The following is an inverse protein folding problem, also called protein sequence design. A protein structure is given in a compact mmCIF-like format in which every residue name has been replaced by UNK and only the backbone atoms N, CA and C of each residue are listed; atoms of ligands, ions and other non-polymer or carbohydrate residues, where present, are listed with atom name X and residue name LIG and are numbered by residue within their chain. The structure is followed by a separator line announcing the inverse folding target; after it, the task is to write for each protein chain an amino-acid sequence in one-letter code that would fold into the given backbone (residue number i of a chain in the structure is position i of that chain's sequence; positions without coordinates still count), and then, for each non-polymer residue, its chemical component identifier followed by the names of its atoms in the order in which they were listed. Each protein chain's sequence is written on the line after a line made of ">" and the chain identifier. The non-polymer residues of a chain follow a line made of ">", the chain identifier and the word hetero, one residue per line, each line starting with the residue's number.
data_IF_644599863085
#
_entry.id   IF_644599863085
#
_cell.length_a   1.000
_cell.length_b   1.000
_cell.length_c   1.000
_cell.angle_alpha   90.00
_cell.angle_beta   90.00
_cell.angle_gamma   90.00
#
_symmetry.space_group_name_H-M   'P 1'
#
loop_
_entity.id
_entity.type
_entity.pdbx_description
1 polymer ?
#
# COMPACT_ATOMS: atom_id res chain seq x y z
N UNK A 1 -0.96 16.44 -9.04
CA UNK A 1 0.67 16.99 -8.65
C UNK A 1 1.38 15.52 -8.09
N UNK A 2 2.68 15.35 -8.19
CA UNK A 2 3.21 14.15 -7.28
C UNK A 2 3.70 14.41 -6.19
N UNK A 3 4.39 13.81 -5.31
CA UNK A 3 4.67 13.11 -4.16
C UNK A 3 5.60 12.58 -3.61
N UNK A 4 6.37 11.88 -2.64
CA UNK A 4 7.23 10.66 -2.46
C UNK A 4 6.76 10.90 -1.25
N UNK A 5 6.67 9.93 -1.16
CA UNK A 5 6.96 9.23 0.57
C UNK A 5 8.13 8.11 0.83
N UNK A 6 9.28 9.28 1.97
CA UNK A 6 10.37 8.43 1.45
C UNK A 6 10.63 7.88 3.05
N UNK A 7 11.75 6.78 2.89
CA UNK A 7 12.16 5.65 4.16
C UNK A 7 12.66 6.56 4.85
N UNK A 8 12.04 6.48 6.23
CA UNK A 8 13.04 6.82 7.73
C UNK A 8 14.24 6.76 7.66
N UNK A 9 14.48 5.44 7.16
CA UNK A 9 15.57 4.79 7.48
C UNK A 9 16.09 3.30 6.41
N UNK A 10 17.65 3.44 6.49
CA UNK A 10 17.77 2.16 5.76
C UNK A 10 17.38 0.71 6.49
N UNK A 11 17.17 -0.27 5.45
CA UNK A 11 16.47 -1.52 5.97
C UNK A 11 16.03 -2.42 4.75
N UNK A 12 14.96 -3.11 5.77
CA UNK A 12 14.02 -4.24 4.79
C UNK A 12 12.54 -3.36 4.62
N UNK A 13 11.96 -3.82 3.65
CA UNK A 13 10.15 -3.43 4.29
C UNK A 13 9.53 -5.08 4.77
N UNK A 14 9.19 -4.87 6.35
CA UNK A 14 9.19 -5.92 6.77
C UNK A 14 7.58 -6.31 6.70
N UNK A 15 7.08 -5.10 7.00
CA UNK A 15 5.46 -4.95 6.46
C UNK A 15 4.69 -3.92 6.03
N UNK A 16 3.47 -3.38 5.28
CA UNK A 16 3.27 -2.61 4.79
C UNK A 16 1.23 -2.98 5.21
N UNK A 17 0.70 -2.10 5.83
CA UNK A 17 -0.28 -1.90 6.61
C UNK A 17 -1.33 -1.62 5.26
N UNK A 18 -1.77 -2.64 3.98
CA UNK A 18 -2.22 -3.02 2.78
C UNK A 18 -4.01 -1.80 3.31
N UNK A 19 -4.68 -2.19 4.42
CA UNK A 19 -5.92 -1.76 4.75
C UNK A 19 -5.76 0.23 4.55
N UNK A 20 -4.59 0.69 5.27
CA UNK A 20 -4.42 2.01 5.51
C UNK A 20 -4.14 2.92 4.15
N UNK A 21 -3.21 1.91 3.62
CA UNK A 21 -2.78 1.80 2.06
C UNK A 21 -3.84 2.37 0.99
N UNK A 22 -4.68 1.82 1.49
CA UNK A 22 -6.14 1.53 0.63
C UNK A 22 -6.89 3.03 1.10
N UNK A 23 -6.83 2.71 2.48
CA UNK A 23 -8.22 4.04 2.98
C UNK A 23 -6.80 5.29 2.40
N UNK A 24 -5.66 5.43 2.50
CA UNK A 24 -5.35 6.51 2.27
C UNK A 24 -5.53 6.96 0.08
N UNK A 25 -5.69 6.08 -0.42
CA UNK A 25 -6.21 6.22 -1.40
C UNK A 25 -7.77 7.01 -1.26
N UNK A 26 -8.51 6.25 -0.66
CA UNK A 26 -9.71 6.70 -0.42
C UNK A 26 -9.74 8.88 -0.22
N UNK A 27 -9.09 9.13 0.84
CA UNK A 27 -8.49 10.17 1.16
C UNK A 27 -8.45 10.83 -0.11
N UNK A 28 -7.32 10.48 -0.74
CA UNK A 28 -6.94 11.23 -1.65
C UNK A 28 -8.05 11.80 -2.92
N UNK A 29 -9.37 10.73 -2.90
CA UNK A 29 -10.41 10.65 -3.82
C UNK A 29 -10.18 9.92 -4.54
N UNK A 30 -9.41 8.80 -4.85
CA UNK A 30 -9.44 7.64 -5.73
C UNK A 30 -10.42 6.31 -5.42
N UNK A 31 -10.86 6.79 -4.18
CA UNK A 31 -12.22 5.74 -3.98
C UNK A 31 -13.31 6.37 -3.62
N UNK A 32 -14.47 6.20 -2.83
CA UNK A 32 -15.51 6.33 -2.46
C UNK A 32 -15.79 6.35 -1.01
N UNK A 33 -15.69 7.45 -0.17
CA UNK A 33 -16.24 7.46 1.48
C UNK A 33 -17.78 6.81 1.45
N UNK A 34 -18.49 7.57 0.52
CA UNK A 34 -20.33 7.19 0.49
C UNK A 34 -20.46 6.89 -1.14
N UNK A 35 -21.73 6.43 -1.19
CA UNK A 35 -21.58 5.39 -2.63
C UNK A 35 -22.07 6.41 -3.36
N UNK A 36 -22.33 8.23 -3.43
CA UNK A 36 -22.56 8.99 -4.29
C UNK A 36 -21.40 10.04 -4.52
N UNK A 37 -19.93 9.16 -4.25
CA UNK A 37 -18.96 10.24 -4.44
C UNK A 37 -18.38 10.26 -5.56
N UNK A 38 -17.84 11.07 -6.07
CA UNK A 38 -16.80 11.26 -7.32
C UNK A 38 -15.86 10.52 -7.16
N UNK A 39 -15.08 9.62 -8.18
CA UNK A 39 -14.06 9.49 -7.80
C UNK A 39 -12.95 10.37 -9.01
N UNK A 40 -11.57 10.56 -8.53
CA UNK A 40 -10.83 10.76 -9.10
C UNK A 40 -9.65 10.44 -9.89
N UNK A 41 -9.91 10.17 -11.13
CA UNK A 41 -8.57 8.78 -11.61
C UNK A 41 -7.42 9.38 -11.88
N UNK A 42 -7.35 11.17 -11.73
CA UNK A 42 -5.75 11.20 -11.66
C UNK A 42 -5.45 11.12 -10.38
N UNK A 43 -5.54 10.99 -9.27
CA UNK A 43 -5.44 10.66 -7.95
C UNK A 43 -4.53 9.25 -7.71
N UNK A 44 -3.56 8.52 -6.91
CA UNK A 44 -3.52 7.26 -6.88
C UNK A 44 -2.34 6.69 -5.62
N UNK A 45 -1.99 6.00 -5.73
CA UNK A 45 -0.77 5.29 -5.08
C UNK A 45 0.32 4.84 -5.64
N UNK A 46 1.23 4.73 -6.47
CA UNK A 46 2.72 3.46 -6.88
C UNK A 46 3.20 3.49 -6.12
N UNK A 47 3.69 2.28 -6.02
CA UNK A 47 4.33 1.72 -4.90
C UNK A 47 5.33 1.07 -5.64
N UNK A 48 6.77 1.71 -5.23
CA UNK A 48 7.66 1.33 -5.38
C UNK A 48 8.81 0.39 -4.19
N UNK A 49 8.53 0.10 -3.13
CA UNK A 49 8.70 -0.93 -2.94
C UNK A 49 7.87 -2.15 -1.95
N UNK A 50 7.96 -3.36 -2.10
CA UNK A 50 6.89 -4.14 -1.60
C UNK A 50 8.03 -5.07 -0.63
N UNK A 51 7.22 -6.29 0.47
CA UNK A 51 7.69 -6.26 1.32
C UNK A 51 8.79 -7.46 1.01
N UNK A 52 9.87 -7.15 2.00
CA UNK A 52 11.36 -7.70 1.41
C UNK A 52 12.31 -6.84 0.86
N UNK A 53 11.76 -6.35 0.40
CA UNK A 53 12.66 -5.41 -0.46
C UNK A 53 13.64 -4.55 0.28
N UNK A 54 14.87 -4.02 0.07
CA UNK A 54 15.80 -3.69 0.29
C UNK A 54 15.64 -1.81 0.09
N UNK A 55 15.58 -0.85 1.16
CA UNK A 55 15.52 0.46 0.79
C UNK A 55 16.57 0.92 2.22
N UNK A 56 17.02 2.11 1.10
CA UNK A 56 17.68 3.26 1.96
C UNK A 56 16.74 4.59 2.55
N UNK A 57 17.41 4.97 3.45
CA UNK A 57 16.78 6.17 3.88
C UNK A 57 17.02 6.88 3.06
N UNK A 58 15.49 7.93 3.17
CA UNK A 58 15.76 8.73 1.86
C UNK A 58 15.10 8.49 0.79
N UNK A 59 15.10 7.10 0.55
CA UNK A 59 14.76 6.15 -0.93
C UNK A 59 13.47 6.54 -1.11
N UNK A 60 12.52 6.37 -1.84
CA UNK A 60 11.02 7.00 -1.73
C UNK A 60 10.54 4.78 -1.50
N UNK A 61 8.90 4.55 -0.94
CA UNK A 61 8.58 3.56 -0.80
C UNK A 61 7.88 3.52 -1.83
N UNK A 62 6.81 4.89 -1.61
CA UNK A 62 5.09 4.94 -2.73
C UNK A 62 5.86 6.60 -3.38
N UNK A 63 4.75 6.66 -4.43
CA UNK A 63 4.71 7.97 -4.89
C UNK A 63 3.04 8.05 -4.71
N UNK A 64 2.82 9.45 -4.19
CA UNK A 64 1.29 9.89 -4.05
C UNK A 64 0.81 10.99 -5.25
N UNK A 65 0.17 10.38 -6.27
CA UNK A 65 -0.74 11.59 -6.71
C UNK A 65 -1.55 11.67 -5.91
N UNK A 66 -1.63 13.32 -6.40
CA UNK A 66 -2.72 14.34 -5.44
C UNK A 66 -3.31 15.21 -6.62
N UNK A 67 -4.61 15.83 -6.37
CA UNK A 67 -4.66 17.55 -6.78
C UNK A 67 -5.24 18.53 -5.90
N UNK A 68 -5.08 17.70 -4.23
CA UNK A 68 -5.46 18.73 -3.40
C UNK A 68 -3.82 18.39 -1.99
N UNK A 69 -3.42 19.49 -2.10
CA UNK A 69 -1.97 19.40 -1.11
C UNK A 69 -2.90 18.73 0.24
N UNK A 70 -3.57 19.59 0.98
CA UNK A 70 -4.29 19.10 2.15
C UNK A 70 -4.47 17.31 2.54
N UNK A 71 -5.66 17.26 1.39
CA UNK A 71 -5.30 15.37 1.04
C UNK A 71 -3.86 14.97 1.24
N UNK A 72 -3.18 15.57 0.52
CA UNK A 72 -1.81 14.38 0.06
C UNK A 72 -1.32 14.91 1.57
N UNK A 73 -1.37 15.46 2.86
CA UNK A 73 -0.28 15.68 3.55
C UNK A 73 -1.46 14.68 4.67
N UNK A 74 -2.41 14.52 4.28
CA UNK A 74 -3.09 13.16 5.33
C UNK A 74 -2.98 11.64 4.85
N UNK A 75 -2.88 11.89 3.63
CA UNK A 75 -2.44 10.60 2.63
C UNK A 75 -0.95 10.06 3.12
N UNK A 76 -0.31 10.96 3.46
CA UNK A 76 1.25 10.54 3.42
C UNK A 76 1.18 10.28 5.01
N UNK A 77 0.83 10.91 5.97
CA UNK A 77 0.95 10.57 7.37
C UNK A 77 0.86 9.03 7.65
N UNK A 78 -0.68 8.75 6.78
CA UNK A 78 -1.06 7.35 6.71
C UNK A 78 -0.15 6.18 6.17
N UNK A 79 0.47 7.00 5.08
CA UNK A 79 1.32 5.87 4.54
C UNK A 79 2.54 5.77 5.07
N UNK A 80 3.14 6.77 5.44
CA UNK A 80 4.46 6.58 6.48
C UNK A 80 3.97 6.11 7.90
N UNK A 81 2.83 5.85 8.61
CA UNK A 81 2.38 4.64 9.48
C UNK A 81 2.32 3.38 9.10
N UNK A 82 2.11 3.23 7.22
CA UNK A 82 1.71 1.90 6.77
C UNK A 82 2.76 0.85 6.58
N UNK A 83 4.08 1.68 6.61
CA UNK A 83 5.39 0.66 6.27
C UNK A 83 6.16 0.51 7.90
N UNK A 84 6.85 -0.51 7.86
CA UNK A 84 7.32 -1.10 8.97
C UNK A 84 8.73 -1.52 8.49
N UNK A 85 10.07 -1.04 8.44
CA UNK A 85 11.14 -1.03 8.27
C UNK A 85 12.20 -1.48 9.11
N UNK A 86 12.77 -2.87 8.98
CA UNK A 86 13.40 -3.88 10.01
C UNK A 86 14.56 -3.86 9.42
N UNK A 87 16.01 -3.58 10.25
CA UNK A 87 17.17 -4.37 9.99
C UNK A 87 17.42 -5.18 9.16
N UNK A 88 16.45 -6.39 9.61
CA UNK A 88 17.13 -7.49 9.26
C UNK A 88 16.09 -7.92 7.89
N UNK A 89 16.55 -8.84 6.96
CA UNK A 89 15.12 -9.40 5.86
C UNK A 89 14.44 -10.34 6.66
N UNK A 90 13.24 -9.98 6.38
CA UNK A 90 11.87 -11.35 6.89
C UNK A 90 12.77 -13.14 6.44
N UNK A 91 12.15 -13.39 7.16
CA UNK A 91 12.69 -14.64 7.30
C UNK A 91 11.72 -15.82 6.68
N UNK A 92 10.71 -15.39 5.64
CA UNK A 92 10.04 -16.25 4.90
C UNK A 92 9.14 -15.48 3.81
N UNK A 93 9.26 -16.05 2.85
CA UNK A 93 8.01 -15.44 1.58
C UNK A 93 6.99 -16.54 1.77
N UNK A 94 5.48 -15.82 2.21
CA UNK A 94 4.39 -16.00 1.90
C UNK A 94 4.03 -16.43 0.26
N UNK A 95 3.48 -17.54 0.14
CA UNK A 95 3.30 -17.63 -1.65
C UNK A 95 2.17 -16.89 -1.88
N UNK A 96 1.64 -16.36 -2.98
CA UNK A 96 0.98 -15.95 -3.62
C UNK A 96 -0.41 -16.04 -3.58
N UNK A 97 -0.13 -17.85 -3.86
CA UNK A 97 -1.50 -18.99 -4.30
C UNK A 97 -0.96 -19.60 -2.69
N UNK A 98 -1.88 -19.59 -1.91
CA UNK A 98 -2.30 -20.52 -0.87
C UNK A 98 -2.26 -21.65 -1.32
N UNK A 99 -3.79 -21.86 -1.43
CA UNK A 99 -4.58 -22.89 -2.53
C UNK A 99 -5.46 -23.04 -3.45
N UNK A 100 -5.23 -23.70 -4.37
CA UNK A 100 -6.65 -23.76 -5.72
C UNK A 100 -7.94 -24.50 -5.07
N UNK A 101 -8.41 -24.08 -4.89
CA UNK A 101 -10.44 -25.33 -4.45
C UNK A 101 -10.92 -25.52 -5.94
N UNK A 102 -10.73 -26.82 -6.56
CA UNK A 102 -10.93 -27.48 -7.75
C UNK A 102 -12.29 -28.59 -7.14
N UNK A 103 -13.34 -27.71 -7.86
CA UNK A 103 -14.78 -28.53 -7.39
C UNK A 103 -14.90 -29.96 -7.39
N UNK A 104 -14.66 -31.26 -6.67
CA UNK A 104 -14.69 -32.40 -6.91
C UNK A 104 -15.29 -32.98 -5.72
N UNK A 105 -16.24 -32.58 -5.10
CA UNK A 105 -17.11 -33.44 -4.34
C UNK A 105 -18.65 -33.17 -4.33
N UNK A 106 -19.21 -33.87 -5.21
CA UNK A 106 -20.75 -33.29 -5.11
C UNK A 106 -21.17 -35.45 -4.95
N UNK A 107 -20.77 -36.06 -4.05
CA UNK A 107 -21.27 -37.39 -3.79
C UNK A 107 -22.69 -36.88 -3.33
N UNK A 108 -23.48 -37.12 -4.44
CA UNK A 108 -24.89 -37.11 -4.12
C UNK A 108 -25.19 -38.60 -3.35
N UNK A 109 -26.10 -39.22 -2.32
CA UNK A 109 -26.51 -40.19 -1.09
C UNK A 109 -27.52 -39.90 -1.77
#
# INVERSE_FOLDING_TARGET
>A
HKTDVASPLSGFVHTIQCERVGSACVVLGGGRERKEDSVDPAVGIIVHKKVRDAVTAGEPLCTILYNSEDRARQAQTMLEQSYQITSAPPTRARPLIHRIITGSSMRTN
#
